data_IF_228512602007
#
_entry.id   IF_228512602007
#
_cell.length_a   1.000
_cell.length_b   1.000
_cell.length_c   1.000
_cell.angle_alpha   90.00
_cell.angle_beta   90.00
_cell.angle_gamma   90.00
#
_symmetry.space_group_name_H-M   'P 1'
#
loop_
_entity.id
_entity.type
_entity.pdbx_description
1 polymer ?
#
# COMPACT_ATOMS: atom_id res chain seq x y z
N UNK A 1 5.44 -8.49 -15.79
CA UNK A 1 6.26 -7.99 -14.74
C UNK A 1 6.05 -9.02 -14.00
N UNK A 2 6.22 -9.88 -13.14
CA UNK A 2 5.90 -10.92 -12.22
C UNK A 2 6.91 -11.43 -10.73
N UNK A 3 6.37 -11.18 -9.40
CA UNK A 3 6.75 -11.38 -8.27
C UNK A 3 6.02 -12.13 -7.61
N UNK A 4 6.84 -13.01 -6.67
CA UNK A 4 6.06 -13.64 -6.06
C UNK A 4 5.79 -13.01 -4.42
N UNK A 5 4.44 -12.62 -4.00
CA UNK A 5 4.06 -11.49 -2.98
C UNK A 5 3.75 -12.68 -2.03
N UNK A 6 4.64 -12.69 -0.78
CA UNK A 6 4.70 -13.36 0.34
C UNK A 6 3.72 -12.80 1.25
N UNK A 7 3.05 -11.64 1.32
CA UNK A 7 1.78 -11.77 1.40
C UNK A 7 0.58 -12.17 0.89
N UNK A 8 0.78 -12.76 -0.32
CA UNK A 8 -0.71 -13.39 -0.63
C UNK A 8 -0.10 -14.65 -0.59
N UNK A 9 0.75 -15.41 -0.63
CA UNK A 9 1.36 -16.51 -1.66
C UNK A 9 1.39 -16.96 -2.70
N UNK A 10 1.51 -15.95 -3.56
CA UNK A 10 1.46 -16.61 -4.70
C UNK A 10 1.80 -14.90 -5.94
N UNK A 11 2.50 -15.60 -7.08
CA UNK A 11 3.01 -14.77 -8.38
C UNK A 11 2.23 -13.66 -8.48
N UNK A 12 2.08 -12.21 -8.86
CA UNK A 12 1.64 -10.88 -8.88
C UNK A 12 2.36 -10.21 -9.88
N UNK A 13 1.97 -9.00 -10.29
CA UNK A 13 2.27 -8.11 -10.99
C UNK A 13 2.50 -7.06 -10.34
N UNK A 14 3.17 -5.73 -10.67
CA UNK A 14 3.56 -4.30 -10.65
C UNK A 14 2.10 -3.90 -10.70
N UNK A 15 1.33 -4.24 -11.60
CA UNK A 15 -0.17 -3.38 -11.79
C UNK A 15 -1.22 -3.50 -10.55
N UNK A 16 -0.79 -5.04 -10.13
CA UNK A 16 -1.70 -5.05 -8.96
C UNK A 16 -0.94 -4.81 -7.42
N UNK A 17 0.31 -4.82 -7.39
CA UNK A 17 1.01 -3.93 -6.57
C UNK A 17 0.26 -2.45 -6.36
N UNK A 18 0.25 -1.58 -7.44
CA UNK A 18 -0.12 -0.05 -7.81
C UNK A 18 -0.93 -0.09 -7.23
N UNK A 19 -2.16 -0.99 -7.57
CA UNK A 19 -3.90 -0.62 -7.42
C UNK A 19 -4.81 -1.32 -6.18
N UNK A 20 -4.22 -1.46 -5.31
CA UNK A 20 -5.34 -1.99 -4.02
C UNK A 20 -5.53 -1.47 -2.95
N UNK A 21 -4.70 -0.45 -2.60
CA UNK A 21 -5.31 0.26 -1.03
C UNK A 21 -6.10 1.20 -1.80
N UNK A 22 -7.75 0.91 -2.52
CA UNK A 22 -8.67 2.18 -2.58
C UNK A 22 -7.72 2.93 -3.76
N UNK A 23 -7.02 1.90 -4.92
CA UNK A 23 -6.16 2.45 -5.87
C UNK A 23 -4.84 3.23 -5.72
N UNK A 24 -4.20 3.16 -4.11
CA UNK A 24 -3.26 2.92 -3.71
C UNK A 24 -1.78 2.21 -3.45
N UNK A 25 -0.80 2.29 -3.90
CA UNK A 25 -0.17 0.96 -3.88
C UNK A 25 0.02 0.49 -2.47
N UNK A 26 0.91 -0.75 -2.86
CA UNK A 26 0.84 -1.60 -1.23
C UNK A 26 2.51 -1.25 -0.88
N UNK A 27 2.36 -1.27 0.59
CA UNK A 27 3.45 -0.84 1.75
C UNK A 27 4.61 -0.98 1.18
N UNK A 28 4.91 -2.36 0.43
CA UNK A 28 6.13 -3.01 0.43
C UNK A 28 6.57 -2.87 -1.29
N UNK A 29 5.60 -1.96 -1.87
CA UNK A 29 5.78 -2.14 -3.27
C UNK A 29 7.27 -1.56 -3.52
N UNK A 30 7.98 -0.66 -3.08
CA UNK A 30 9.38 0.05 -3.05
C UNK A 30 10.24 -1.31 -2.96
N UNK A 31 10.44 -2.07 -1.58
CA UNK A 31 11.40 -3.10 -1.82
C UNK A 31 11.29 -4.45 -2.22
N UNK A 32 10.15 -4.83 -2.52
CA UNK A 32 9.44 -5.42 -3.81
C UNK A 32 10.41 -5.23 -5.49
N UNK A 33 10.40 -3.91 -5.42
CA UNK A 33 10.22 -3.55 -6.96
C UNK A 33 11.54 -3.20 -7.55
N UNK A 34 12.24 -2.32 -6.11
CA UNK A 34 13.66 -1.26 -5.94
C UNK A 34 14.78 -2.20 -7.34
N UNK A 35 15.10 -3.57 -7.51
CA UNK A 35 15.51 -4.38 -8.24
C UNK A 35 15.48 -4.17 -9.43
N UNK A 36 14.14 -4.42 -9.97
CA UNK A 36 14.00 -4.15 -11.33
C UNK A 36 13.31 -3.70 -11.79
N UNK A 37 12.64 -2.00 -11.83
CA UNK A 37 12.62 -0.62 -12.21
C UNK A 37 12.79 0.23 -11.33
N UNK A 38 13.16 1.80 -11.99
CA UNK A 38 12.76 2.86 -11.35
C UNK A 38 11.69 2.65 -10.44
N UNK A 39 11.38 2.26 -9.32
CA UNK A 39 9.97 2.22 -8.60
C UNK A 39 9.47 3.63 -8.27
N UNK A 40 11.10 4.08 -7.77
CA UNK A 40 10.43 6.00 -7.16
C UNK A 40 10.03 7.00 -8.14
N UNK A 41 10.52 6.84 -9.47
CA UNK A 41 10.22 7.56 -10.46
C UNK A 41 8.45 6.88 -11.10
N UNK A 42 8.36 5.51 -10.96
CA UNK A 42 7.20 5.35 -11.33
C UNK A 42 6.28 5.84 -10.48
N UNK A 43 6.11 5.82 -9.41
CA UNK A 43 5.53 5.85 -8.45
C UNK A 43 5.22 7.78 -7.99
N UNK A 44 6.30 8.54 -8.51
CA UNK A 44 5.99 9.81 -8.58
C UNK A 44 5.40 10.23 -9.92
N UNK A 45 5.43 9.08 -10.87
CA UNK A 45 4.36 9.62 -12.18
C UNK A 45 3.49 9.40 -12.08
N UNK A 46 2.75 8.45 -10.90
CA UNK A 46 1.54 8.05 -11.21
C UNK A 46 0.65 8.79 -10.03
N UNK A 47 1.36 8.82 -8.59
CA UNK A 47 0.85 9.13 -7.63
C UNK A 47 1.18 10.90 -7.07
N UNK A 48 -0.14 11.44 -6.74
CA UNK A 48 0.15 12.46 -6.36
C UNK A 48 1.60 12.94 -4.78
N UNK A 49 1.74 13.40 -4.45
CA UNK A 49 3.10 13.95 -3.41
C UNK A 49 1.94 13.53 -1.98
N UNK A 50 0.86 13.55 -1.81
CA UNK A 50 -0.10 13.15 -0.52
C UNK A 50 -0.57 11.38 -0.66
N UNK A 51 -0.84 11.30 -1.88
CA UNK A 51 -1.50 9.79 -1.92
C UNK A 51 0.20 9.08 -1.65
N UNK A 52 1.74 9.34 -1.71
CA UNK A 52 2.59 8.92 -1.54
C UNK A 52 3.18 9.20 0.12
N UNK A 53 2.65 9.93 0.59
CA UNK A 53 2.67 10.45 1.85
C UNK A 53 1.33 9.80 2.48
N UNK A 54 0.21 9.36 2.47
CA UNK A 54 -0.96 8.71 2.87
C UNK A 54 -0.25 7.17 2.77
N UNK A 55 0.55 6.54 1.62
CA UNK A 55 1.01 4.96 1.70
C UNK A 55 1.97 5.05 2.68
N UNK A 56 3.61 5.73 2.68
CA UNK A 56 4.76 5.51 3.11
C UNK A 56 5.17 6.89 3.94
N UNK A 57 4.41 8.03 4.61
CA UNK A 57 4.28 8.57 5.81
C UNK A 57 3.61 7.71 7.10
N UNK A 58 5.00 7.60 8.34
CA UNK A 58 3.74 7.38 9.60
C UNK A 58 4.43 5.53 9.76
N UNK A 59 4.51 5.78 11.27
CA UNK A 59 4.42 4.13 12.04
C UNK A 59 3.17 3.21 10.97
N UNK A 60 3.15 2.01 10.75
CA UNK A 60 2.24 1.40 10.40
C UNK A 60 1.24 1.37 11.96
N UNK A 61 0.28 1.39 11.71
CA UNK A 61 -0.68 1.16 12.54
C UNK A 61 -1.40 -0.05 13.02
N UNK A 62 -0.77 -0.35 14.29
CA UNK A 62 -1.19 -1.70 14.83
C UNK A 62 -2.60 -2.35 14.24
N UNK A 63 -2.51 -3.44 14.65
CA UNK A 63 -3.53 -4.16 14.35
C UNK A 63 -4.55 -3.66 15.59
N UNK A 64 -4.43 -3.32 16.69
CA UNK A 64 -5.29 -2.90 17.71
C UNK A 64 -5.75 -1.45 17.36
N UNK A 65 -4.86 -0.48 16.34
CA UNK A 65 -5.32 0.91 16.27
C UNK A 65 -6.47 1.06 15.27
N UNK A 66 -5.92 -0.05 14.29
CA UNK A 66 -7.02 -0.45 13.17
C UNK A 66 -8.23 -0.92 13.48
N UNK A 67 -8.38 -1.70 14.83
CA UNK A 67 -10.11 -2.13 15.24
C UNK A 67 -10.50 -1.25 15.79
N UNK A 68 -9.87 -0.27 16.75
CA UNK A 68 -10.19 0.82 17.40
C UNK A 68 -10.95 1.84 16.31
N UNK A 69 -10.43 2.25 15.23
CA UNK A 69 -10.83 2.98 14.61
C UNK A 69 -12.59 2.64 13.72
N UNK A 70 -12.26 1.23 13.69
CA UNK A 70 -13.38 0.54 12.91
C UNK A 70 -15.04 0.86 14.06
N UNK A 71 -14.24 0.33 15.34
CA UNK A 71 -15.36 0.29 16.63
C UNK A 71 -16.04 1.90 16.72
N UNK A 72 -14.74 2.80 16.18
CA UNK A 72 -15.21 4.21 16.52
C UNK A 72 -16.07 4.47 15.30
N UNK A 73 -15.80 4.40 14.07
CA UNK A 73 -16.86 4.52 13.10
C UNK A 73 -18.37 3.48 13.32
N UNK A 74 -17.93 2.97 13.43
CA UNK A 74 -19.44 2.51 13.96
C UNK A 74 -20.35 2.48 14.94
N UNK A 75 -19.34 3.03 16.08
CA UNK A 75 -20.55 3.91 17.08
C UNK A 75 -20.90 4.88 16.64
N UNK A 76 -20.33 5.76 15.40
CA UNK A 76 -21.07 7.10 15.10
C UNK A 76 -22.32 7.18 14.23
N UNK A 77 -22.55 6.02 13.81
CA UNK A 77 -23.29 5.88 13.14
C UNK A 77 -24.41 5.08 13.70
N UNK A 78 -24.46 5.08 14.91
CA UNK A 78 -25.57 4.45 16.28
C UNK A 78 -26.40 5.42 16.70
#
# INVERSE_FOLDING_TARGET
MDIYCGQLGMVTQLTYCVSMNEGLPCRNVIGCWETRVDIMALLKGVFTEEELRKCFSGLPKSRLDRIMEILRAIDKET
#
